data_IF_946550764750
#
_entry.id   IF_946550764750
#
_cell.length_a   1.000
_cell.length_b   1.000
_cell.length_c   1.000
_cell.angle_alpha   90.00
_cell.angle_beta   90.00
_cell.angle_gamma   90.00
#
_symmetry.space_group_name_H-M   'P 1'
#
loop_
_entity.id
_entity.type
_entity.pdbx_description
1 polymer ?
#
# COMPACT_ATOMS: atom_id res chain seq x y z
N UNK A 1 3.29 -27.57 12.76
CA UNK A 1 4.30 -26.07 11.40
C UNK A 1 2.49 -25.89 10.39
N UNK A 2 2.20 -25.01 10.26
CA UNK A 2 1.08 -24.64 8.94
C UNK A 2 2.07 -24.26 8.02
N UNK A 3 1.53 -25.17 6.84
CA UNK A 3 2.29 -25.05 5.65
C UNK A 3 1.13 -23.49 5.08
N UNK A 4 1.99 -21.83 5.16
CA UNK A 4 1.33 -21.38 4.46
C UNK A 4 1.00 -21.28 3.36
N UNK A 5 -0.39 -21.03 2.63
CA UNK A 5 -0.34 -21.36 1.13
C UNK A 5 0.52 -20.43 0.41
N UNK A 6 1.36 -20.62 -0.46
CA UNK A 6 2.13 -20.00 -1.19
C UNK A 6 1.61 -19.89 -2.53
N UNK A 7 0.09 -19.88 -2.74
CA UNK A 7 -1.20 -19.65 -3.69
C UNK A 7 -1.60 -18.13 -3.21
N UNK A 8 -1.41 -17.11 -4.61
CA UNK A 8 -2.00 -15.99 -4.72
C UNK A 8 -3.36 -15.85 -4.05
N UNK A 9 -3.45 -14.94 -3.48
CA UNK A 9 -5.00 -14.58 -2.58
C UNK A 9 -5.21 -13.65 -2.91
N UNK A 10 -6.75 -13.52 -4.23
CA UNK A 10 -7.32 -12.04 -4.74
C UNK A 10 -8.45 -11.89 -3.85
N UNK A 11 -8.59 -11.06 -3.48
CA UNK A 11 -9.72 -10.40 -3.02
C UNK A 11 -10.48 -9.12 -3.52
N UNK A 12 -12.14 -9.04 -3.80
CA UNK A 12 -12.12 -7.88 -4.20
C UNK A 12 -12.24 -6.98 -3.00
N UNK A 13 -11.80 -5.43 -2.80
CA UNK A 13 -11.66 -4.87 -2.26
C UNK A 13 -12.80 -3.23 -1.95
N UNK A 14 -13.04 -2.82 -1.20
CA UNK A 14 -13.96 -1.36 -1.17
C UNK A 14 -13.67 -0.43 -1.58
N UNK A 15 -12.44 -0.77 -2.38
CA UNK A 15 -11.61 0.12 -3.34
C UNK A 15 -12.30 0.29 -4.27
N UNK A 16 -12.33 1.84 -5.27
CA UNK A 16 -12.92 2.11 -6.74
C UNK A 16 -12.21 2.33 -6.98
N UNK A 17 -12.11 2.55 -8.77
CA UNK A 17 -10.94 3.43 -9.41
C UNK A 17 -12.42 3.87 -10.66
N UNK A 18 -11.86 4.62 -10.99
CA UNK A 18 -12.67 5.55 -11.95
C UNK A 18 -11.97 5.79 -13.73
N UNK A 19 -12.47 4.35 -13.77
CA UNK A 19 -12.35 4.08 -15.33
C UNK A 19 -13.38 3.66 -16.48
N UNK A 20 -13.86 4.60 -16.88
CA UNK A 20 -14.91 4.47 -17.85
C UNK A 20 -16.16 4.37 -17.13
N UNK A 21 -15.97 4.41 -15.20
CA UNK A 21 -17.61 4.24 -13.91
C UNK A 21 -16.62 4.12 -13.24
N UNK A 22 -17.60 3.65 -11.96
CA UNK A 22 -16.79 3.58 -10.39
C UNK A 22 -16.45 1.71 -11.22
N UNK A 23 -15.66 1.33 -10.81
CA UNK A 23 -15.08 -0.07 -10.69
C UNK A 23 -14.57 -0.25 -9.48
N UNK A 24 -14.52 -1.15 -8.75
CA UNK A 24 -14.09 -2.20 -7.94
C UNK A 24 -13.26 -2.61 -8.25
N UNK A 25 -11.74 -2.72 -7.02
CA UNK A 25 -10.56 -3.04 -7.33
C UNK A 25 -10.12 -4.46 -6.70
N UNK A 26 -9.79 -5.41 -7.73
CA UNK A 26 -9.35 -6.59 -6.52
C UNK A 26 -7.76 -6.23 -6.53
N UNK A 27 -7.37 -6.75 -5.13
CA UNK A 27 -6.23 -7.02 -5.25
C UNK A 27 -5.77 -8.43 -4.75
N UNK A 28 -4.54 -8.61 -5.04
CA UNK A 28 -3.96 -10.27 -4.83
C UNK A 28 -2.23 -9.88 -4.94
N UNK A 29 -2.31 -10.43 -3.31
CA UNK A 29 -0.90 -10.67 -2.99
C UNK A 29 -0.54 -12.23 -3.89
N UNK A 30 0.83 -11.50 -4.44
CA UNK A 30 1.73 -12.44 -4.60
C UNK A 30 2.94 -12.38 -4.23
N UNK A 31 3.57 -13.44 -3.03
CA UNK A 31 5.22 -13.26 -2.62
C UNK A 31 5.16 -11.59 -2.19
N UNK A 32 5.62 -10.66 -2.80
CA UNK A 32 6.49 -9.29 -2.08
C UNK A 32 5.66 -8.42 -2.29
N UNK A 33 4.65 -8.62 -3.49
CA UNK A 33 4.19 -7.40 -4.07
C UNK A 33 2.63 -7.57 -4.12
N UNK A 34 1.91 -6.43 -4.42
CA UNK A 34 0.61 -6.41 -4.34
C UNK A 34 0.09 -6.27 -6.08
N UNK A 35 -0.65 -6.69 -6.32
CA UNK A 35 -0.98 -6.55 -7.71
C UNK A 35 -2.82 -5.67 -7.56
N UNK A 36 -2.69 -5.29 -8.01
CA UNK A 36 -3.79 -3.94 -8.84
C UNK A 36 -4.49 -4.20 -9.94
N UNK A 37 -5.88 -4.75 -9.78
CA UNK A 37 -6.67 -4.88 -11.01
C UNK A 37 -8.42 -4.26 -10.80
N UNK A 38 -8.53 -3.25 -11.69
CA UNK A 38 -10.60 -2.79 -11.59
C UNK A 38 -10.63 -3.82 -12.40
N UNK A 39 -11.75 -4.28 -11.75
CA UNK A 39 -12.98 -5.34 -12.11
C UNK A 39 -13.40 -5.01 -13.51
N UNK A 40 -13.17 -6.17 -14.79
CA UNK A 40 -12.85 -6.08 -16.02
C UNK A 40 -12.29 -5.42 -17.18
N UNK A 41 -11.21 -5.05 -16.34
CA UNK A 41 -10.02 -4.71 -16.78
C UNK A 41 -8.94 -5.70 -16.69
N UNK A 42 -7.90 -5.75 -18.36
CA UNK A 42 -6.90 -6.28 -18.14
C UNK A 42 -5.14 -5.72 -18.09
N UNK A 43 -5.51 -4.49 -17.32
CA UNK A 43 -4.37 -4.05 -17.18
C UNK A 43 -4.36 -4.71 -15.50
N UNK A 44 -3.51 -4.60 -15.27
CA UNK A 44 -2.45 -4.51 -13.52
C UNK A 44 -2.10 -3.39 -13.11
N UNK A 45 -2.16 -2.80 -12.09
CA UNK A 45 -0.85 -2.14 -11.33
C UNK A 45 -0.11 -3.16 -10.40
N UNK A 46 1.34 -3.10 -10.45
CA UNK A 46 2.28 -3.50 -9.55
C UNK A 46 2.79 -2.76 -8.41
N UNK A 47 2.36 -3.35 -7.44
CA UNK A 47 3.01 -2.45 -6.20
C UNK A 47 3.94 -3.50 -4.95
N UNK A 48 5.47 -3.03 -5.06
CA UNK A 48 6.10 -3.34 -3.96
C UNK A 48 6.09 -3.25 -2.80
N UNK A 49 5.84 -4.21 -1.75
CA UNK A 49 5.38 -3.98 -0.57
C UNK A 49 6.86 -3.62 0.60
N UNK A 50 8.00 -3.73 0.48
CA UNK A 50 8.89 -3.33 1.13
C UNK A 50 9.63 -1.81 0.69
N UNK A 51 8.87 -1.63 -0.27
CA UNK A 51 9.43 -0.40 -0.46
C UNK A 51 8.43 0.58 0.20
N UNK A 52 7.02 -0.01 -0.20
CA UNK A 52 5.69 0.86 0.48
C UNK A 52 6.29 0.80 2.22
N UNK A 53 6.47 0.19 2.62
CA UNK A 53 6.77 0.20 4.03
C UNK A 53 8.10 1.12 4.65
N UNK A 54 8.95 1.23 3.51
CA UNK A 54 10.18 1.75 3.76
C UNK A 54 10.01 3.05 3.55
N UNK A 55 9.23 3.69 2.77
CA UNK A 55 8.87 4.71 2.50
C UNK A 55 8.01 5.03 3.96
N UNK A 56 6.68 4.59 3.98
CA UNK A 56 6.19 4.98 5.31
C UNK A 56 6.83 5.42 6.28
N UNK A 57 7.58 4.17 6.85
CA UNK A 57 8.69 4.22 8.01
C UNK A 57 9.68 5.62 7.59
N UNK A 58 10.17 5.84 6.63
CA UNK A 58 10.89 6.93 6.22
C UNK A 58 10.21 8.30 6.74
N UNK A 59 9.09 8.50 6.15
CA UNK A 59 7.93 9.48 5.94
C UNK A 59 7.95 9.92 7.50
N UNK A 60 7.78 9.04 8.18
CA UNK A 60 6.96 8.79 9.72
C UNK A 60 8.15 9.52 10.92
N UNK A 61 9.69 8.79 10.60
CA UNK A 61 10.67 9.35 11.14
C UNK A 61 11.04 10.95 11.01
N UNK A 62 11.03 11.36 9.57
CA UNK A 62 11.18 12.67 9.18
C UNK A 62 10.16 13.31 9.59
N UNK A 63 8.70 13.12 9.72
CA UNK A 63 7.84 13.75 10.81
C UNK A 63 8.15 13.94 12.04
N UNK A 64 8.68 13.33 12.97
CA UNK A 64 8.70 13.18 14.40
C UNK A 64 10.16 14.11 14.24
N UNK A 65 10.93 13.92 13.39
CA UNK A 65 12.15 14.99 13.64
C UNK A 65 12.10 16.60 13.69
N UNK A 66 10.61 16.24 12.84
CA UNK A 66 10.18 18.09 12.47
C UNK A 66 9.51 18.43 13.53
N UNK A 67 8.90 17.47 13.98
CA UNK A 67 8.00 17.68 15.49
C UNK A 67 8.92 18.15 16.63
N UNK A 68 10.21 17.27 16.87
CA UNK A 68 10.88 17.54 18.06
C UNK A 68 11.97 18.78 17.34
N UNK A 69 11.87 19.69 16.40
CA UNK A 69 12.46 20.55 16.26
C UNK A 69 11.70 21.75 16.74
N UNK A 70 10.69 21.80 16.09
CA UNK A 70 9.63 22.41 16.72
C UNK A 70 9.36 22.64 17.77
N UNK A 71 9.27 21.45 18.45
CA UNK A 71 9.44 22.05 20.61
C UNK A 71 10.72 22.25 20.79
N UNK A 72 12.19 22.07 20.35
CA UNK A 72 13.01 22.66 20.69
C UNK A 72 13.01 24.33 20.63
N UNK A 73 12.36 24.97 19.33
CA UNK A 73 12.24 26.06 19.38
C UNK A 73 11.58 26.93 20.09
N UNK A 74 10.08 26.51 20.53
CA UNK A 74 8.89 26.87 20.95
C UNK A 74 9.86 26.86 22.65
N UNK A 75 10.33 26.34 23.17
CA UNK A 75 11.21 26.59 24.11
C UNK A 75 12.34 27.49 24.38
N UNK A 76 12.72 28.00 23.61
CA UNK A 76 13.91 29.19 23.64
C UNK A 76 12.69 30.40 23.25
#
# INVERSE_FOLDING_TARGET
>A
MVTKSLRPVSRETSAVVRDKGPLPVIVTVVGGVIELRAKGLRSTETLDVAWCYLTAVRQRLQAQRLERAKSRRQRK
#
